data_IF_929425680616
#
_entry.id   IF_929425680616
#
_cell.length_a   1.000
_cell.length_b   1.000
_cell.length_c   1.000
_cell.angle_alpha   90.00
_cell.angle_beta   90.00
_cell.angle_gamma   90.00
#
_symmetry.space_group_name_H-M   'P 1'
#
loop_
_entity.id
_entity.type
_entity.pdbx_description
1 polymer ?
#
# COMPACT_ATOMS: atom_id res chain seq x y z
N UNK A 1 25.50 7.66 -18.30
CA UNK A 1 24.48 6.85 -18.32
C UNK A 1 24.62 5.92 -18.94
N UNK A 2 25.12 4.82 -18.47
CA UNK A 2 25.28 3.54 -18.58
C UNK A 2 23.86 2.10 -19.31
N UNK A 3 23.29 2.50 -20.75
CA UNK A 3 22.17 1.54 -21.00
C UNK A 3 22.08 0.65 -19.53
N UNK A 4 21.39 0.01 -19.08
CA UNK A 4 20.81 -0.83 -18.31
C UNK A 4 20.42 -2.14 -19.26
N UNK A 5 21.31 -3.00 -19.74
CA UNK A 5 21.43 -3.91 -20.92
C UNK A 5 20.95 -5.02 -19.92
N UNK A 6 20.38 -4.82 -19.11
CA UNK A 6 20.03 -6.26 -18.23
C UNK A 6 18.88 -7.08 -18.02
N UNK A 7 17.42 -6.22 -18.86
CA UNK A 7 16.48 -6.81 -18.84
C UNK A 7 16.51 -7.87 -19.82
N UNK A 8 15.62 -9.02 -19.52
CA UNK A 8 15.57 -10.98 -20.58
C UNK A 8 14.31 -10.24 -21.17
N UNK A 9 13.23 -9.26 -20.93
CA UNK A 9 12.10 -9.17 -21.69
C UNK A 9 11.87 -7.29 -21.53
N UNK A 10 11.90 -6.61 -22.25
CA UNK A 10 11.81 -5.31 -22.40
C UNK A 10 10.21 -5.20 -22.34
N UNK A 11 9.50 -3.84 -21.99
CA UNK A 11 7.94 -3.78 -21.50
C UNK A 11 7.37 -4.00 -23.48
N UNK A 12 7.57 -3.76 -24.43
CA UNK A 12 6.98 -3.93 -25.25
C UNK A 12 7.20 -5.65 -25.95
N UNK A 13 8.20 -5.91 -25.63
CA UNK A 13 8.54 -7.46 -25.77
C UNK A 13 7.32 -8.03 -25.94
N UNK A 14 7.37 -9.14 -27.10
CA UNK A 14 5.82 -10.26 -26.95
C UNK A 14 6.28 -11.44 -26.95
N UNK A 15 5.55 -12.16 -25.69
CA UNK A 15 6.32 -13.47 -25.14
C UNK A 15 4.81 -14.46 -25.32
N UNK A 16 5.46 -15.40 -25.53
CA UNK A 16 4.71 -16.58 -25.29
C UNK A 16 3.11 -17.03 -24.44
N UNK A 17 2.23 -16.94 -24.44
CA UNK A 17 0.92 -16.73 -23.25
C UNK A 17 1.30 -17.64 -22.22
N UNK A 18 2.03 -18.68 -22.71
CA UNK A 18 2.28 -19.73 -21.79
C UNK A 18 3.60 -19.07 -20.62
N UNK A 19 4.49 -18.80 -21.45
CA UNK A 19 5.66 -18.20 -20.36
C UNK A 19 5.15 -17.24 -19.86
N UNK A 20 4.45 -16.06 -20.53
CA UNK A 20 4.17 -14.78 -19.82
C UNK A 20 3.13 -15.06 -18.34
N UNK A 21 2.08 -16.20 -18.70
CA UNK A 21 1.56 -16.84 -17.35
C UNK A 21 2.68 -17.31 -16.67
N UNK A 22 3.29 -18.21 -16.58
CA UNK A 22 4.21 -18.44 -15.67
C UNK A 22 5.12 -17.53 -15.24
N UNK A 23 5.53 -16.32 -15.71
CA UNK A 23 6.55 -15.42 -15.72
C UNK A 23 5.76 -14.49 -14.29
N UNK A 24 4.11 -14.37 -15.10
CA UNK A 24 2.66 -13.51 -14.42
C UNK A 24 2.83 -14.02 -13.44
N UNK A 25 2.96 -15.26 -12.69
CA UNK A 25 2.81 -16.30 -11.50
C UNK A 25 3.71 -15.86 -10.96
N UNK A 26 5.08 -16.00 -11.19
CA UNK A 26 5.98 -15.28 -10.45
C UNK A 26 6.32 -14.04 -9.81
N UNK A 27 5.90 -13.07 -10.03
CA UNK A 27 5.55 -11.74 -9.70
C UNK A 27 4.51 -11.76 -8.78
N UNK A 28 3.28 -12.47 -8.92
CA UNK A 28 2.00 -12.50 -7.54
C UNK A 28 2.71 -13.21 -6.65
N UNK A 29 3.41 -14.00 -6.82
CA UNK A 29 4.19 -14.77 -5.70
C UNK A 29 5.28 -14.01 -4.71
N UNK A 30 5.82 -13.12 -5.91
CA UNK A 30 6.56 -11.99 -5.17
C UNK A 30 6.02 -11.33 -4.31
N UNK A 31 4.94 -10.62 -4.11
CA UNK A 31 3.79 -9.50 -3.91
C UNK A 31 2.99 -9.79 -2.77
N UNK A 32 3.52 -8.83 -1.94
CA UNK A 32 2.53 -8.90 -0.82
C UNK A 32 0.99 -8.68 -0.31
N UNK A 33 0.58 -8.00 -1.74
CA UNK A 33 -1.03 -7.51 -2.17
C UNK A 33 -1.94 -7.71 -1.21
N UNK A 34 -1.49 -9.36 -0.61
CA UNK A 34 -2.88 -9.72 0.94
C UNK A 34 -2.50 -8.57 2.23
N UNK A 35 -1.47 -8.34 2.64
CA UNK A 35 -1.21 -7.75 3.64
C UNK A 35 -1.91 -6.55 3.97
N UNK A 36 -1.56 -5.76 3.34
CA UNK A 36 -2.86 -4.70 3.62
C UNK A 36 -3.95 -4.82 3.87
N UNK A 37 -4.94 -5.51 3.01
CA UNK A 37 -6.47 -6.39 3.32
C UNK A 37 -6.53 -6.97 4.44
N UNK A 38 -5.62 -7.89 4.92
CA UNK A 38 -5.37 -8.52 6.11
C UNK A 38 -5.38 -7.74 7.79
N UNK A 39 -4.41 -6.42 7.57
CA UNK A 39 -4.27 -5.87 8.71
C UNK A 39 -5.66 -4.86 8.83
N UNK A 40 -6.62 -4.38 7.74
CA UNK A 40 -7.34 -3.75 8.05
C UNK A 40 -8.62 -4.24 7.97
N UNK A 41 -8.56 -5.76 7.94
CA UNK A 41 -9.62 -6.93 8.25
C UNK A 41 -9.60 -7.20 9.63
N UNK A 42 -8.64 -7.59 10.32
CA UNK A 42 -7.71 -7.52 11.91
C UNK A 42 -8.21 -6.67 12.60
N UNK A 43 -7.81 -4.76 12.03
CA UNK A 43 -8.23 -3.83 12.56
C UNK A 43 -9.86 -3.61 12.99
N UNK A 44 -10.32 -3.77 11.79
CA UNK A 44 -11.50 -3.59 12.01
C UNK A 44 -12.33 -4.94 12.16
N UNK A 45 -11.56 -5.54 13.25
CA UNK A 45 -12.39 -7.02 13.74
C UNK A 45 -13.31 -7.55 13.26
N UNK A 46 -13.05 -7.76 11.93
CA UNK A 46 -14.15 -8.81 10.76
C UNK A 46 -14.07 -10.23 11.45
N UNK A 47 -15.24 -10.35 11.29
CA UNK A 47 -15.64 -12.02 11.25
C UNK A 47 -14.85 -12.59 10.50
N UNK A 48 -14.24 -14.13 10.26
CA UNK A 48 -13.75 -14.95 9.51
C UNK A 48 -14.78 -15.34 8.58
N UNK A 49 -16.06 -14.94 7.58
CA UNK A 49 -16.54 -14.77 6.42
C UNK A 49 -16.12 -13.79 5.93
N UNK A 50 -16.29 -12.43 6.42
CA UNK A 50 -16.46 -11.05 5.56
C UNK A 50 -14.91 -10.98 5.53
N UNK A 51 -13.76 -11.39 6.89
CA UNK A 51 -12.56 -11.40 6.46
C UNK A 51 -11.83 -11.71 4.99
N UNK A 52 -12.60 -13.32 4.47
CA UNK A 52 -12.49 -14.17 3.88
C UNK A 52 -13.20 -12.91 2.24
N UNK A 53 -14.29 -12.31 2.82
CA UNK A 53 -14.42 -11.93 1.09
C UNK A 53 -14.24 -10.45 0.83
N UNK A 54 -13.53 -9.86 2.01
CA UNK A 54 -12.86 -8.86 1.87
C UNK A 54 -11.21 -9.06 1.40
N UNK A 55 -10.78 -9.74 1.53
CA UNK A 55 -9.38 -10.43 0.71
C UNK A 55 -9.92 -11.04 -0.37
N UNK A 56 -10.54 -11.91 -1.36
CA UNK A 56 -10.63 -12.39 -2.06
C UNK A 56 -11.02 -10.78 -3.03
N UNK A 57 -12.27 -9.78 -2.57
CA UNK A 57 -12.36 -8.70 -3.71
C UNK A 57 -11.49 -7.83 -3.70
N UNK A 58 -9.85 -7.67 -2.53
CA UNK A 58 -9.16 -7.43 -2.61
C UNK A 58 -7.93 -7.78 -3.47
N UNK A 59 -7.83 -9.22 -3.87
CA UNK A 59 -7.55 -9.68 -5.17
C UNK A 59 -8.00 -9.42 -6.32
N UNK A 60 -9.82 -9.40 -6.42
CA UNK A 60 -10.44 -8.75 -8.07
C UNK A 60 -9.73 -7.49 -8.52
N UNK A 61 -10.16 -6.53 -6.85
CA UNK A 61 -9.09 -5.33 -7.56
C UNK A 61 -8.30 -4.87 -7.77
N UNK A 62 -7.12 -5.97 -7.33
CA UNK A 62 -5.75 -5.64 -7.30
C UNK A 62 -5.84 -6.50 -9.57
N UNK A 63 -6.20 -7.18 -9.66
CA UNK A 63 -6.75 -7.76 -10.93
C UNK A 63 -7.10 -6.90 -12.15
N UNK A 64 -8.34 -6.45 -11.91
CA UNK A 64 -8.78 -5.33 -12.57
C UNK A 64 -8.05 -4.04 -12.79
N UNK A 65 -7.46 -3.61 -11.71
CA UNK A 65 -6.29 -2.47 -11.38
C UNK A 65 -5.37 -2.47 -12.47
N UNK A 66 -4.66 -3.80 -12.39
CA UNK A 66 -3.70 -3.77 -12.86
C UNK A 66 -3.85 -3.93 -14.38
N UNK A 67 -4.82 -4.09 -14.98
CA UNK A 67 -5.15 -5.16 -16.37
C UNK A 67 -5.39 -3.66 -16.90
N UNK A 68 -5.97 -2.28 -16.19
CA UNK A 68 -6.74 -0.94 -16.42
C UNK A 68 -5.22 -0.19 -16.58
N UNK A 69 -4.41 -0.32 -15.99
CA UNK A 69 -3.44 0.13 -15.74
C UNK A 69 -2.10 -0.38 -16.95
N UNK A 70 -1.91 -1.29 -17.16
CA UNK A 70 -0.51 -2.18 -17.64
C UNK A 70 -1.53 -2.34 -19.46
N UNK A 71 -2.74 -2.15 -19.29
CA UNK A 71 -3.17 -3.33 -20.37
C UNK A 71 -3.75 -1.83 -21.32
N UNK A 72 -4.23 -0.86 -20.70
CA UNK A 72 -5.27 0.37 -21.16
C UNK A 72 -4.74 2.07 -20.96
N UNK A 73 -4.54 2.23 -20.12
CA UNK A 73 -4.18 3.39 -19.54
C UNK A 73 -2.86 3.75 -19.70
N UNK A 74 -1.64 3.79 -18.35
CA UNK A 74 -0.43 4.02 -18.37
C UNK A 74 0.10 3.00 -19.34
N UNK A 75 -0.10 2.08 -19.65
CA UNK A 75 0.68 0.90 -20.47
C UNK A 75 2.33 0.67 -20.25
N UNK A 76 2.57 0.31 -19.02
CA UNK A 76 3.78 0.34 -18.26
C UNK A 76 3.72 -1.14 -17.81
N UNK A 77 4.73 -1.68 -18.00
CA UNK A 77 4.82 -3.26 -16.96
C UNK A 77 4.33 -2.62 -15.58
N UNK A 78 3.19 -2.66 -14.79
CA UNK A 78 3.29 -1.94 -13.42
C UNK A 78 1.42 -2.90 -13.00
N UNK A 79 1.86 -3.33 -11.64
CA UNK A 79 0.30 -4.08 -11.07
C UNK A 79 -0.07 -2.88 -10.29
N UNK A 80 -1.13 -3.34 -9.78
CA UNK A 80 -1.81 -2.19 -8.95
C UNK A 80 -2.27 -3.29 -7.75
N UNK A 81 -2.31 -2.87 -6.29
CA UNK A 81 -2.26 -3.32 -5.15
C UNK A 81 -2.53 -2.48 -4.36
N UNK A 82 -3.60 -2.89 -3.03
CA UNK A 82 -4.06 -2.34 -1.73
C UNK A 82 -2.74 -1.23 -1.32
N UNK A 83 -2.91 -0.10 -0.77
CA UNK A 83 -2.34 0.60 -0.39
C UNK A 83 -2.07 0.81 1.08
N UNK A 84 -0.83 0.45 2.17
CA UNK A 84 -1.08 1.25 3.26
C UNK A 84 -0.95 2.20 3.85
N UNK A 85 -1.36 3.47 3.07
CA UNK A 85 -1.46 4.67 2.54
C UNK A 85 -2.99 4.97 3.71
N UNK A 86 -4.12 4.71 3.08
CA UNK A 86 -5.53 4.55 3.79
C UNK A 86 -5.64 4.03 5.10
N UNK A 87 -4.79 2.84 5.00
CA UNK A 87 -5.22 2.01 6.71
C UNK A 87 -5.30 2.59 8.26
N UNK A 88 -4.80 3.91 8.75
CA UNK A 88 -5.30 4.46 9.76
C UNK A 88 -6.51 5.04 9.29
N UNK A 89 -6.72 5.61 8.39
CA UNK A 89 -7.89 6.54 7.92
C UNK A 89 -9.09 5.52 8.03
N UNK A 90 -8.85 4.75 7.01
CA UNK A 90 -9.65 3.92 7.24
C UNK A 90 -10.51 3.09 8.52
N UNK A 91 -9.65 2.86 9.29
CA UNK A 91 -9.85 2.43 10.96
C UNK A 91 -10.70 3.76 11.43
N UNK A 92 -9.45 4.71 11.47
CA UNK A 92 -10.63 6.00 12.04
C UNK A 92 -12.22 5.98 11.82
N UNK A 93 -12.35 6.60 10.76
CA UNK A 93 -13.24 6.43 9.93
C UNK A 93 -14.49 5.40 10.39
N UNK A 94 -14.07 4.13 10.05
CA UNK A 94 -15.13 3.13 10.45
C UNK A 94 -15.82 3.01 12.41
N UNK A 95 -14.31 3.23 12.84
CA UNK A 95 -15.04 3.56 14.66
C UNK A 95 -15.11 4.39 15.01
N UNK A 96 -15.34 5.61 14.07
CA UNK A 96 -15.90 7.05 14.50
C UNK A 96 -17.32 6.90 14.31
N UNK A 97 -17.89 5.78 13.77
CA UNK A 97 -19.37 5.96 12.93
C UNK A 97 -19.79 4.42 13.16
N UNK A 98 -19.10 3.49 14.52
CA UNK A 98 -19.72 3.23 14.97
C UNK A 98 -19.51 1.70 14.76
N UNK A 99 -18.77 1.63 13.77
CA UNK A 99 -18.10 0.13 13.07
C UNK A 99 -19.11 -0.50 12.36
N UNK A 100 -18.99 -1.84 12.26
CA UNK A 100 -19.87 -2.62 11.49
C UNK A 100 -20.45 -1.80 10.03
N UNK A 101 -22.00 -2.00 9.39
CA UNK A 101 -22.26 -1.93 8.53
C UNK A 101 -21.90 -0.50 7.75
N UNK A 102 -22.06 0.62 9.12
CA UNK A 102 -22.20 2.17 9.22
C UNK A 102 -21.07 2.48 8.28
N UNK A 103 -19.95 2.24 9.60
CA UNK A 103 -18.88 2.87 9.56
C UNK A 103 -18.25 2.30 8.72
N UNK A 104 -18.27 1.13 7.62
CA UNK A 104 -17.85 0.98 6.44
C UNK A 104 -18.41 1.36 5.42
N UNK A 105 -19.60 1.09 5.27
CA UNK A 105 -20.25 2.29 4.01
C UNK A 105 -19.91 3.95 4.17
N UNK A 106 -19.43 4.38 4.91
CA UNK A 106 -18.86 5.68 4.79
C UNK A 106 -17.30 5.71 4.46
N UNK A 107 -16.49 4.67 4.79
CA UNK A 107 -15.23 4.96 4.23
C UNK A 107 -15.68 4.56 2.75
N UNK A 108 -16.48 3.23 2.05
CA UNK A 108 -16.47 3.59 0.65
C UNK A 108 -16.92 4.37 0.26
N UNK A 109 -17.73 5.02 0.54
CA UNK A 109 -18.56 6.72 0.46
C UNK A 109 -17.67 7.57 0.32
N UNK A 110 -16.56 7.98 1.04
CA UNK A 110 -15.27 8.61 0.98
C UNK A 110 -14.20 8.17 -0.21
N UNK A 111 -14.01 7.05 0.16
CA UNK A 111 -13.31 6.10 -1.41
C UNK A 111 -13.80 6.56 -2.95
N UNK A 112 -14.74 6.37 -2.56
CA UNK A 112 -15.70 6.45 -4.34
C UNK A 112 -15.07 8.21 -4.74
N UNK A 113 -15.52 9.11 -3.83
CA UNK A 113 -15.88 10.75 -3.87
C UNK A 113 -13.56 10.94 -4.42
N UNK A 114 -12.74 10.23 -3.19
CA UNK A 114 -11.47 10.48 -3.92
C UNK A 114 -11.31 9.89 -5.29
N UNK A 115 -11.75 8.59 -5.60
CA UNK A 115 -11.23 7.63 -6.76
C UNK A 115 -11.49 8.79 -7.82
N UNK A 116 -12.96 9.57 -7.73
CA UNK A 116 -13.49 10.61 -8.83
C UNK A 116 -12.48 11.89 -9.03
N UNK A 117 -12.20 12.00 -8.12
CA UNK A 117 -11.28 13.20 -8.11
C UNK A 117 -10.04 13.10 -9.01
N UNK A 118 -9.24 11.72 -8.34
CA UNK A 118 -8.31 11.55 -9.21
C UNK A 118 -8.25 11.52 -10.40
N UNK A 119 -9.45 10.85 -11.31
CA UNK A 119 -9.98 11.20 -12.21
C UNK A 119 -10.20 11.86 -13.33
N UNK A 120 -10.94 13.13 -12.17
CA UNK A 120 -11.07 14.24 -13.28
C UNK A 120 -9.82 14.87 -13.14
N UNK A 121 -8.69 14.80 -11.73
CA UNK A 121 -7.59 15.49 -11.84
C UNK A 121 -6.86 14.92 -13.06
N UNK A 122 -6.58 13.92 -13.46
CA UNK A 122 -6.08 13.28 -14.62
C UNK A 122 -6.73 13.82 -15.73
N UNK A 123 -7.69 14.09 -15.65
CA UNK A 123 -8.57 14.58 -17.00
C UNK A 123 -8.00 15.76 -17.37
N UNK A 124 -7.88 16.74 -16.26
CA UNK A 124 -7.58 18.18 -16.48
C UNK A 124 -5.80 18.29 -17.45
N UNK A 125 -4.98 17.39 -17.01
CA UNK A 125 -3.93 17.32 -17.79
C UNK A 125 -2.88 18.31 -16.69
N UNK A 126 -3.05 18.69 -15.84
CA UNK A 126 -2.56 19.30 -14.71
C UNK A 126 -1.97 18.69 -13.52
N UNK A 127 -1.72 17.30 -13.74
CA UNK A 127 -1.63 16.57 -12.10
C UNK A 127 -0.12 16.88 -12.43
N UNK A 128 0.86 16.47 -13.34
CA UNK A 128 2.08 16.56 -13.59
C UNK A 128 2.31 17.82 -12.49
N UNK A 129 2.10 19.29 -12.92
CA UNK A 129 2.64 20.56 -12.87
C UNK A 129 2.16 21.00 -10.77
N UNK A 130 0.72 20.41 -11.01
CA UNK A 130 -0.07 20.01 -9.01
C UNK A 130 1.01 19.58 -8.58
N UNK A 131 1.21 18.06 -8.61
CA UNK A 131 2.08 17.47 -7.86
C UNK A 131 3.42 17.50 -7.90
N UNK A 132 4.21 18.11 -8.63
CA UNK A 132 5.45 18.33 -8.45
C UNK A 132 5.67 19.95 -7.78
N UNK A 133 4.83 20.43 -7.85
CA UNK A 133 4.50 21.87 -6.73
C UNK A 133 4.21 21.62 -5.18
N UNK A 134 3.10 20.82 -5.21
CA UNK A 134 2.96 20.33 -3.90
C UNK A 134 3.74 18.82 -3.10
N UNK A 135 3.82 18.23 -4.07
CA UNK A 135 4.51 17.25 -3.29
C UNK A 135 6.06 16.58 -4.09
N UNK A 136 7.22 17.75 -4.00
CA UNK A 136 8.46 17.91 -4.07
C UNK A 136 8.97 16.45 -3.83
N UNK A 137 10.20 15.90 -3.80
CA UNK A 137 10.68 14.29 -2.96
C UNK A 137 10.40 14.38 -1.77
N UNK A 138 11.23 15.90 -1.48
CA UNK A 138 11.74 15.89 0.18
C UNK A 138 10.01 15.61 0.71
N UNK A 139 8.71 16.51 0.00
CA UNK A 139 7.76 16.24 0.81
C UNK A 139 6.73 14.62 0.59
N UNK A 140 7.23 13.80 -0.45
CA UNK A 140 6.85 12.91 -0.98
C UNK A 140 7.55 11.72 0.03
N UNK A 141 9.14 11.70 0.15
CA UNK A 141 9.87 10.92 1.21
C UNK A 141 9.55 11.19 2.07
N UNK A 142 9.04 12.37 3.23
CA UNK A 142 8.69 12.58 4.75
C UNK A 142 7.25 11.95 5.14
N UNK A 143 6.47 11.80 4.08
CA UNK A 143 4.97 11.47 3.75
C UNK A 143 5.06 9.91 4.32
N UNK A 144 5.94 9.97 3.08
CA UNK A 144 6.14 8.16 2.91
C UNK A 144 6.58 7.35 4.58
N UNK A 145 7.71 8.21 5.09
CA UNK A 145 8.58 7.82 6.23
C UNK A 145 7.03 7.81 7.28
N UNK A 146 6.80 8.86 7.44
CA UNK A 146 5.39 8.91 8.06
C UNK A 146 4.57 7.80 8.33
N UNK A 147 4.20 7.32 7.09
CA UNK A 147 2.95 5.95 6.50
C UNK A 147 3.78 5.02 7.53
N UNK A 148 5.10 4.51 7.65
CA UNK A 148 5.64 3.66 8.01
C UNK A 148 5.88 3.87 9.80
N UNK A 149 6.18 5.07 10.25
CA UNK A 149 5.77 5.36 11.34
C UNK A 149 4.44 5.37 12.40
N UNK A 150 3.93 6.02 11.35
CA UNK A 150 2.37 5.66 12.42
C UNK A 150 1.57 4.71 12.29
N UNK A 151 1.89 3.39 11.33
CA UNK A 151 1.60 1.94 11.49
C UNK A 151 2.11 0.97 12.36
N UNK A 152 3.03 1.58 12.98
CA UNK A 152 4.08 0.84 13.76
C UNK A 152 2.99 0.50 15.11
N UNK A 153 2.61 1.35 15.86
CA UNK A 153 1.90 1.44 16.73
C UNK A 153 0.75 -0.10 16.98
N UNK A 154 -0.03 0.29 15.59
CA UNK A 154 -0.78 -0.98 15.24
C UNK A 154 -0.57 -2.02 15.25
N UNK A 155 1.10 -2.51 14.24
CA UNK A 155 1.72 -3.54 13.98
C UNK A 155 1.66 -4.00 15.26
N UNK A 156 2.12 -3.59 16.66
CA UNK A 156 2.50 -3.85 17.77
C UNK A 156 1.61 -4.01 18.80
N UNK A 157 0.83 -2.80 18.77
CA UNK A 157 -0.28 -2.82 19.74
C UNK A 157 -1.64 -3.51 19.82
N UNK A 158 -1.96 -3.51 18.29
CA UNK A 158 -3.42 -3.89 18.19
C UNK A 158 -3.04 -5.67 17.93
N UNK A 159 -1.87 -5.56 17.46
CA UNK A 159 -2.00 -7.27 16.40
C UNK A 159 -0.80 -8.25 17.14
N UNK A 160 -0.15 -7.55 18.37
CA UNK A 160 0.66 -8.33 19.56
C UNK A 160 0.21 -8.59 20.33
N UNK A 161 0.07 -7.11 20.92
CA UNK A 161 -0.17 -7.45 22.73
C UNK A 161 -1.60 -7.16 22.89
N UNK A 162 -2.64 -6.76 21.89
CA UNK A 162 -4.10 -6.70 22.09
C UNK A 162 -4.75 -7.62 21.46
N UNK A 163 -3.89 -8.21 20.64
CA UNK A 163 -4.46 -9.56 20.02
C UNK A 163 -5.26 -10.91 20.88
N UNK A 164 -6.25 -11.59 20.75
CA UNK A 164 -7.03 -12.44 21.24
C UNK A 164 -6.07 -13.15 21.83
N UNK A 165 -6.64 -14.00 22.63
CA UNK A 165 -5.69 -15.18 23.17
C UNK A 165 -4.67 -14.71 24.63
N UNK A 166 -3.77 -15.58 24.37
CA UNK A 166 -2.45 -15.09 25.76
C UNK A 166 -1.46 -14.84 25.22
N UNK A 167 -1.16 -13.35 26.02
CA UNK A 167 -0.33 -12.35 25.45
C UNK A 167 1.16 -12.79 24.83
N UNK A 168 1.49 -13.52 26.34
CA UNK A 168 2.88 -14.02 26.01
C UNK A 168 3.12 -15.09 24.54
N UNK A 169 2.27 -15.76 24.36
CA UNK A 169 2.11 -16.65 23.20
C UNK A 169 2.40 -15.72 22.02
N UNK A 170 1.11 -14.77 21.74
CA UNK A 170 1.08 -13.80 21.25
C UNK A 170 2.24 -12.88 20.97
N UNK A 171 3.37 -12.60 21.44
CA UNK A 171 4.63 -12.18 22.11
C UNK A 171 5.94 -13.10 21.06
N UNK A 172 5.60 -14.44 21.80
CA UNK A 172 6.42 -15.09 20.90
C UNK A 172 6.32 -15.86 19.42
N UNK A 173 4.82 -15.74 19.36
CA UNK A 173 4.81 -15.75 17.71
C UNK A 173 5.03 -14.60 16.46
N UNK A 174 4.48 -13.53 16.90
CA UNK A 174 5.14 -12.36 16.20
C UNK A 174 6.88 -12.01 16.16
N UNK A 175 7.22 -12.36 17.29
CA UNK A 175 9.03 -12.55 17.42
C UNK A 175 9.76 -13.80 16.69
N UNK A 176 9.05 -14.79 16.80
CA UNK A 176 9.53 -15.76 15.88
C UNK A 176 8.91 -15.34 14.26
N UNK A 177 8.09 -14.88 14.30
CA UNK A 177 7.93 -14.46 12.92
C UNK A 177 8.60 -12.86 12.29
N UNK A 178 8.97 -12.55 13.05
CA UNK A 178 10.24 -11.52 12.89
C UNK A 178 11.19 -11.67 12.59
N UNK A 179 12.15 -12.62 13.15
CA UNK A 179 12.96 -13.45 13.29
C UNK A 179 13.01 -13.87 12.01
N UNK A 180 12.18 -14.96 11.98
CA UNK A 180 12.04 -15.62 10.19
C UNK A 180 11.76 -14.53 9.38
N UNK A 181 11.38 -13.60 9.15
CA UNK A 181 11.97 -12.75 8.00
C UNK A 181 12.88 -11.63 8.01
N UNK A 182 13.23 -11.29 8.95
CA UNK A 182 14.89 -11.03 8.97
C UNK A 182 15.61 -12.05 8.30
N UNK A 183 15.83 -13.12 9.23
CA UNK A 183 16.68 -14.09 8.65
C UNK A 183 16.47 -14.42 7.21
N UNK A 184 15.54 -14.22 6.79
CA UNK A 184 14.99 -15.06 5.15
C UNK A 184 15.78 -13.34 4.60
N UNK A 185 15.52 -11.59 5.04
CA UNK A 185 16.67 -11.19 4.16
C UNK A 185 17.89 -10.97 4.59
N UNK A 186 18.45 -11.12 5.78
CA UNK A 186 19.68 -11.78 5.69
C UNK A 186 20.82 -13.06 4.97
N UNK A 187 19.86 -14.07 5.20
CA UNK A 187 20.15 -14.84 4.15
C UNK A 187 20.57 -14.67 2.70
N UNK A 188 19.45 -13.50 2.35
CA UNK A 188 19.54 -13.67 0.99
C UNK A 188 20.66 -12.72 0.52
N UNK A 189 21.85 -12.14 1.62
CA UNK A 189 23.21 -11.87 1.36
C UNK A 189 23.95 -12.92 1.01
N UNK A 190 23.64 -14.02 1.99
CA UNK A 190 24.69 -14.55 1.75
C UNK A 190 24.61 -15.88 0.54
N UNK A 191 23.76 -16.37 0.29
CA UNK A 191 23.22 -17.68 -0.69
C UNK A 191 23.36 -16.72 -1.70
N UNK A 192 24.14 -16.11 -2.69
CA UNK A 192 23.53 -15.47 -3.84
C UNK A 192 22.55 -16.20 -4.78
N UNK A 193 23.12 -17.50 -4.90
CA UNK A 193 22.08 -18.31 -6.05
C UNK A 193 20.91 -18.35 -5.66
N UNK A 194 20.40 -18.29 -4.20
CA UNK A 194 19.02 -17.96 -3.62
C UNK A 194 18.27 -16.63 -3.65
N UNK A 195 19.43 -15.99 -3.49
CA UNK A 195 18.99 -14.28 -3.22
C UNK A 195 17.79 -14.05 -3.61
N UNK A 196 17.59 -14.11 -4.86
CA UNK A 196 16.28 -13.66 -5.48
C UNK A 196 14.65 -14.37 -5.24
N UNK A 197 15.01 -15.69 -4.69
CA UNK A 197 14.07 -16.22 -4.14
C UNK A 197 13.82 -15.73 -2.64
N UNK A 198 14.84 -15.74 -1.93
CA UNK A 198 14.84 -15.55 -0.79
C UNK A 198 14.11 -14.50 -0.07
N UNK A 199 14.83 -13.09 -0.56
CA UNK A 199 14.22 -12.06 -0.95
C UNK A 199 13.41 -11.61 -1.12
N UNK A 200 12.75 -12.24 -2.54
CA UNK A 200 11.10 -12.22 -3.03
C UNK A 200 10.04 -12.96 -1.96
N UNK A 201 10.25 -14.20 -1.63
CA UNK A 201 9.57 -14.34 -0.63
C UNK A 201 9.78 -14.47 1.00
N UNK A 202 10.85 -13.60 1.39
CA UNK A 202 10.71 -13.30 2.40
C UNK A 202 9.68 -13.64 3.64
N UNK A 203 8.64 -12.42 3.21
CA UNK A 203 7.04 -12.29 3.81
C UNK A 203 6.61 -13.47 4.04
N UNK A 204 6.56 -14.38 2.87
CA UNK A 204 5.68 -15.38 3.02
C UNK A 204 5.97 -16.77 3.59
N UNK A 205 7.63 -16.49 4.03
CA UNK A 205 8.11 -17.64 4.34
C UNK A 205 8.34 -17.58 5.98
N UNK A 206 8.50 -16.08 6.20
CA UNK A 206 7.68 -15.40 8.04
C UNK A 206 6.24 -16.09 8.21
N UNK A 207 5.30 -15.91 6.94
CA UNK A 207 4.27 -16.04 7.62
C UNK A 207 3.93 -17.57 7.26
N UNK A 208 4.42 -18.43 6.66
CA UNK A 208 4.58 -20.05 7.08
C UNK A 208 5.13 -20.50 8.28
N UNK A 209 6.41 -19.67 8.59
CA UNK A 209 7.29 -20.38 9.49
C UNK A 209 6.29 -19.96 11.08
N UNK A 210 5.75 -18.73 11.19
CA UNK A 210 4.87 -18.32 11.91
C UNK A 210 3.11 -18.85 12.16
N UNK A 211 2.55 -19.53 11.10
CA UNK A 211 1.51 -20.31 10.84
C UNK A 211 1.45 -21.33 11.33
N UNK A 212 2.62 -22.03 11.11
CA UNK A 212 3.83 -22.91 11.56
C UNK A 212 3.26 -23.93 12.56
N UNK A 213 4.35 -22.38 13.50
CA UNK A 213 4.20 -22.11 15.13
C UNK A 213 3.00 -22.33 15.74
N UNK A 214 2.16 -21.22 15.36
CA UNK A 214 0.60 -21.35 15.36
C UNK A 214 -0.21 -22.86 15.72
N UNK A 215 0.32 -23.27 14.76
CA UNK A 215 -0.55 -24.66 14.35
C UNK A 215 0.00 -25.59 15.84
N UNK A 216 1.29 -25.65 15.95
CA UNK A 216 1.47 -26.47 17.02
C UNK A 216 1.18 -25.88 18.54
N UNK A 217 1.44 -24.71 18.74
CA UNK A 217 0.54 -23.81 20.42
C UNK A 217 -1.01 -23.72 19.99
N UNK A 218 -1.75 -24.79 19.02
CA UNK A 218 -2.97 -24.92 18.97
C UNK A 218 -3.82 -23.26 18.72
N UNK A 219 -2.62 -22.37 18.44
CA UNK A 219 -3.66 -20.89 18.07
C UNK A 219 -4.35 -21.14 16.62
N UNK A 220 -3.84 -21.90 15.98
CA UNK A 220 -4.34 -21.85 14.33
C UNK A 220 -5.30 -22.90 13.75
N UNK A 221 -6.69 -22.96 13.72
CA UNK A 221 -7.83 -23.30 13.02
C UNK A 221 -7.60 -24.42 11.44
N UNK A 222 -7.36 -25.04 11.60
CA UNK A 222 -7.84 -26.38 9.90
C UNK A 222 -8.91 -25.87 9.46
N UNK A 223 -10.00 -25.86 10.39
CA UNK A 223 -11.33 -26.28 10.56
C UNK A 223 -11.73 -25.36 9.30
N UNK A 224 -11.49 -24.20 9.04
CA UNK A 224 -11.92 -22.89 7.69
C UNK A 224 -11.58 -23.24 6.74
N UNK A 225 -10.72 -23.56 6.39
CA UNK A 225 -10.01 -24.00 4.90
C UNK A 225 -10.29 -25.12 5.03
N UNK A 226 -10.80 -26.44 5.30
CA UNK A 226 -11.21 -27.54 4.82
C UNK A 226 -12.73 -27.54 4.45
N UNK A 227 -14.06 -26.60 5.85
CA UNK A 227 -14.77 -26.66 5.01
C UNK A 227 -14.81 -25.21 3.63
N UNK A 228 -13.48 -24.74 3.22
CA UNK A 228 -13.85 -23.71 1.74
C UNK A 228 -13.39 -24.45 1.44
N UNK A 229 -14.63 -23.69 -0.30
CA UNK A 229 -14.67 -23.82 -1.79
C UNK A 229 -13.55 -24.28 -2.01
N UNK A 230 -13.18 -24.53 -3.12
CA UNK A 230 -11.56 -24.51 -4.16
C UNK A 230 -12.10 -23.27 -4.61
N UNK A 231 -13.12 -23.39 -5.60
CA UNK A 231 -13.63 -22.17 -6.00
C UNK A 231 -14.63 -21.66 -5.22
N UNK A 232 -14.89 -19.60 -4.59
CA UNK A 232 -16.06 -19.51 -4.17
C UNK A 232 -15.98 -18.01 -4.96
N UNK A 233 -17.30 -17.74 -5.07
CA UNK A 233 -17.46 -16.06 -5.80
C UNK A 233 -17.25 -15.41 -4.29
N UNK A 234 -16.55 -14.27 -5.07
CA UNK A 234 -16.07 -13.34 -4.38
C UNK A 234 -17.56 -12.32 -3.68
N UNK A 235 -17.42 -12.20 -2.36
CA UNK A 235 -18.81 -11.27 -1.60
C UNK A 235 -18.45 -9.86 -1.58
N UNK A 236 -19.18 -9.24 -2.23
CA UNK A 236 -18.95 -7.98 -3.04
C UNK A 236 -19.44 -7.15 -1.69
N UNK A 237 -18.86 -6.61 -1.03
CA UNK A 237 -18.89 -6.52 0.26
C UNK A 237 -19.77 -4.49 -0.30
N UNK A 238 -19.05 -4.55 -0.85
CA UNK A 238 -20.01 -2.85 -1.13
C UNK A 238 -21.83 -2.89 -1.16
N UNK A 239 -21.84 -3.70 -2.01
CA UNK A 239 -23.58 -4.34 -2.11
C UNK A 239 -23.97 -4.59 -0.31
N UNK A 240 -23.37 -5.27 0.38
CA UNK A 240 -23.47 -5.78 1.52
C UNK A 240 -23.33 -4.68 2.45
N UNK A 241 -23.01 -3.42 2.45
CA UNK A 241 -22.34 -2.52 3.32
C UNK A 241 -23.07 -1.63 2.99
N UNK A 242 -23.83 -1.00 1.63
CA UNK A 242 -24.03 0.17 0.93
C UNK A 242 -22.91 1.08 1.10
N UNK A 243 -23.40 2.32 0.74
CA UNK A 243 -22.66 3.03 0.42
C UNK A 243 -23.08 4.69 1.22
N UNK A 244 -22.46 5.32 2.00
CA UNK A 244 -22.74 6.55 2.77
C UNK A 244 -21.92 7.20 2.33
N UNK A 245 -22.41 8.99 2.56
CA UNK A 245 -21.26 9.97 2.37
C UNK A 245 -21.54 10.81 3.75
N UNK A 246 -20.27 11.14 4.12
CA UNK A 246 -19.55 11.96 5.03
C UNK A 246 -18.78 13.32 5.04
N UNK A 247 -18.83 14.38 4.78
CA UNK A 247 -18.37 16.16 4.34
C UNK A 247 -16.91 15.49 4.80
N UNK A 248 -17.00 15.13 6.53
CA UNK A 248 -15.71 14.92 6.74
C UNK A 248 -14.50 14.05 6.79
N UNK A 249 -15.43 12.67 6.53
CA UNK A 249 -14.87 11.17 5.89
C UNK A 249 -13.99 11.86 4.29
N UNK A 250 -14.80 11.94 3.61
CA UNK A 250 -14.24 12.53 2.38
C UNK A 250 -13.54 13.63 1.99
N UNK A 251 -13.28 14.73 3.35
CA UNK A 251 -12.21 15.46 3.36
C UNK A 251 -10.73 14.61 3.62
N UNK A 252 -10.56 14.16 4.29
CA UNK A 252 -10.02 12.55 4.84
C UNK A 252 -9.65 12.35 3.97
N UNK A 253 -10.45 11.74 3.06
CA UNK A 253 -9.94 11.15 1.81
C UNK A 253 -9.36 11.96 0.89
N UNK A 254 -10.09 12.99 0.22
CA UNK A 254 -9.02 13.58 -0.60
C UNK A 254 -7.87 13.82 -0.15
N UNK A 255 -7.63 14.07 1.07
CA UNK A 255 -5.85 14.04 1.96
C UNK A 255 -4.94 13.15 1.51
N UNK A 256 -5.44 11.69 1.92
CA UNK A 256 -5.52 10.53 1.44
C UNK A 256 -5.37 9.85 0.20
N UNK A 257 -5.80 10.73 -0.39
CA UNK A 257 -5.63 10.22 -2.38
C UNK A 257 -4.41 11.36 -2.68
N UNK A 258 -4.38 12.55 -2.04
CA UNK A 258 -2.91 13.44 -2.57
C UNK A 258 -1.88 12.73 -1.94
N UNK A 259 -1.87 11.52 -1.16
CA UNK A 259 -0.19 10.84 -0.35
C UNK A 259 -0.22 9.58 -1.35
N UNK A 260 -1.52 9.28 -1.74
CA UNK A 260 -1.86 7.65 -2.69
C UNK A 260 -0.99 8.08 -3.80
N UNK A 261 -1.32 9.61 -4.43
CA UNK A 261 -0.24 9.95 -5.53
C UNK A 261 0.74 9.90 -5.91
N UNK A 262 1.38 10.39 -4.74
CA UNK A 262 3.14 10.91 -4.11
C UNK A 262 3.22 9.49 -4.52
N UNK A 263 3.03 8.22 -3.76
CA UNK A 263 3.40 6.77 -3.59
C UNK A 263 3.73 6.11 -5.09
N UNK A 264 2.41 6.68 -5.79
CA UNK A 264 2.01 6.05 -6.99
C UNK A 264 2.93 6.84 -7.83
N UNK A 265 3.35 7.75 -8.29
CA UNK A 265 3.98 8.94 -8.72
C UNK A 265 5.26 8.03 -8.31
N UNK A 266 5.95 8.02 -6.93
CA UNK A 266 7.48 6.95 -6.74
C UNK A 266 7.71 5.78 -7.79
N UNK A 267 6.37 4.84 -7.72
CA UNK A 267 6.57 3.79 -8.31
C UNK A 267 6.51 3.97 -9.77
N UNK A 268 5.88 4.66 -10.55
CA UNK A 268 6.50 5.01 -11.72
C UNK A 268 7.73 4.87 -12.26
N UNK A 269 8.26 6.43 -11.12
CA UNK A 269 9.76 6.56 -11.44
C UNK A 269 10.73 5.47 -11.31
N UNK A 270 10.16 4.28 -10.36
CA UNK A 270 11.27 3.65 -10.18
C UNK A 270 11.01 2.40 -11.10
N UNK A 271 9.45 2.34 -11.57
CA UNK A 271 9.84 2.19 -12.99
C UNK A 271 10.25 2.07 -14.69
N UNK A 272 10.23 3.08 -14.52
CA UNK A 272 10.46 3.92 -15.59
C UNK A 272 11.93 3.67 -15.62
N UNK A 273 12.59 4.08 -14.34
CA UNK A 273 13.97 4.16 -14.05
C UNK A 273 15.06 2.43 -14.54
N UNK A 274 14.19 1.70 -13.78
CA UNK A 274 14.33 0.23 -14.15
C UNK A 274 14.26 -0.80 -15.67
N UNK A 275 13.01 0.31 -16.09
CA UNK A 275 13.05 -0.42 -17.58
C UNK A 275 13.74 0.36 -18.57
N UNK A 276 14.54 1.99 -17.97
CA UNK A 276 15.14 2.74 -18.83
C UNK A 276 14.00 3.31 -19.75
N UNK A 277 12.51 3.82 -19.64
CA UNK A 277 11.28 3.87 -20.48
C UNK A 277 11.10 4.95 -19.64
N UNK A 278 11.72 6.53 -20.83
CA UNK A 278 10.69 7.82 -19.88
C UNK A 278 9.33 7.67 -20.51
N UNK A 279 7.95 8.44 -19.01
CA UNK A 279 7.14 8.40 -19.11
C UNK A 279 6.69 9.67 -20.07
N UNK A 280 5.66 9.78 -21.09
CA UNK A 280 5.93 10.83 -21.63
C UNK A 280 4.09 11.82 -20.37
N UNK A 281 4.28 13.18 -20.72
CA UNK A 281 2.65 13.95 -20.12
C UNK A 281 1.31 13.21 -20.27
N UNK A 282 1.10 12.39 -22.01
CA UNK A 282 0.10 12.09 -21.86
C UNK A 282 0.08 10.53 -20.67
N UNK A 283 0.67 9.75 -20.53
CA UNK A 283 0.99 8.72 -19.86
C UNK A 283 1.00 9.26 -18.27
N UNK A 284 1.47 10.28 -17.62
CA UNK A 284 0.97 10.69 -16.06
C UNK A 284 -0.46 11.04 -16.24
N UNK A 285 -0.91 11.58 -17.16
CA UNK A 285 -2.37 12.24 -16.77
C UNK A 285 -3.12 10.89 -17.11
N UNK A 286 -3.32 9.37 -17.85
CA UNK A 286 -3.67 8.50 -18.28
C UNK A 286 -3.51 7.80 -17.24
N UNK A 287 -1.94 7.54 -16.74
CA UNK A 287 -1.57 6.54 -15.43
C UNK A 287 -2.64 7.24 -14.29
N UNK A 288 -2.64 8.83 -13.80
CA UNK A 288 -3.21 8.84 -12.89
C UNK A 288 -5.01 8.56 -13.17
N UNK A 289 -5.83 8.76 -14.22
CA UNK A 289 -7.24 8.56 -14.35
C UNK A 289 -7.33 6.69 -14.27
N UNK A 290 -6.41 5.74 -14.83
CA UNK A 290 -5.76 4.62 -14.29
C UNK A 290 -5.68 4.26 -12.99
N UNK A 291 -5.28 5.06 -11.84
CA UNK A 291 -5.31 5.14 -10.70
C UNK A 291 -6.80 5.38 -10.15
N UNK A 292 -7.18 6.40 -10.32
CA UNK A 292 -9.11 6.44 -10.32
C UNK A 292 -9.67 5.73 -10.05
N UNK A 293 -9.70 4.88 -11.56
CA UNK A 293 -10.45 4.27 -11.89
C UNK A 293 -9.89 2.76 -11.28
N UNK A 294 -9.07 2.18 -11.06
CA UNK A 294 -8.51 1.24 -10.34
C UNK A 294 -9.29 1.03 -8.67
N UNK A 295 -9.06 2.49 -8.02
CA UNK A 295 -9.10 2.94 -6.79
C UNK A 295 -11.05 2.54 -6.97
N UNK A 296 -11.55 3.08 -7.70
CA UNK A 296 -13.33 2.99 -8.37
C UNK A 296 -13.81 1.90 -7.75
N UNK A 297 -13.18 0.81 -8.68
CA UNK A 297 -13.56 -0.51 -8.93
C UNK A 297 -13.40 -0.96 -7.94
N UNK A 298 -11.94 -0.50 -6.86
CA UNK A 298 -11.70 -0.83 -5.19
C UNK A 298 -12.84 -1.01 -4.55
N UNK A 299 -13.27 0.25 -4.59
CA UNK A 299 -14.68 0.69 -3.31
C UNK A 299 -15.72 0.26 -3.78
N UNK A 300 -16.16 -0.50 -5.11
CA UNK A 300 -17.00 -0.36 -5.64
C UNK A 300 -17.67 -2.23 -5.30
N UNK A 301 -16.21 -2.77 -5.62
CA UNK A 301 -16.04 -4.36 -5.08
C UNK A 301 -16.09 -3.94 -3.18
N UNK A 302 -15.66 -3.25 -2.49
CA UNK A 302 -15.59 -3.30 -0.90
C UNK A 302 -14.21 -3.27 -0.40
N UNK A 303 -13.38 -2.88 -1.15
CA UNK A 303 -12.19 -3.26 -0.71
C UNK A 303 -11.55 -1.45 -0.84
N UNK A 304 -10.16 -2.01 -0.47
CA UNK A 304 -9.48 -0.48 -0.20
C UNK A 304 -8.70 0.05 -1.21
N UNK A 305 -8.62 1.42 -1.14
CA UNK A 305 -7.67 2.06 -1.93
C UNK A 305 -6.49 1.66 -2.34
N UNK A 306 -6.26 1.52 -3.97
CA UNK A 306 -5.29 0.88 -4.67
C UNK A 306 -4.11 1.64 -5.45
N UNK A 307 -2.93 1.71 -5.01
CA UNK A 307 -1.39 2.30 -5.35
C UNK A 307 -1.05 1.22 -6.42
N UNK A 308 -0.16 1.67 -7.44
CA UNK A 308 0.95 0.68 -8.04
C UNK A 308 1.93 0.49 -7.12
N UNK A 309 2.44 -0.71 -7.21
CA UNK A 309 2.58 -1.28 -6.03
C UNK A 309 4.53 -1.34 -6.06
N UNK A 310 5.20 -1.24 -5.42
CA UNK A 310 6.38 -0.65 -5.56
C UNK A 310 7.37 -1.58 -5.77
N UNK A 311 6.80 -3.01 -4.94
CA UNK A 311 7.72 -3.66 -5.09
C UNK A 311 7.91 -4.67 -6.77
N UNK A 312 7.16 -4.11 -7.29
CA UNK A 312 7.30 -4.59 -8.99
C UNK A 312 8.25 -4.14 -9.32
N UNK A 313 8.92 -3.05 -9.15
CA UNK A 313 10.37 -2.34 -9.69
C UNK A 313 11.27 -3.11 -9.18
N UNK A 314 11.33 -3.59 -7.76
CA UNK A 314 12.42 -4.80 -6.99
C UNK A 314 12.66 -5.96 -8.46
N UNK A 315 11.07 -6.38 -8.18
CA UNK A 315 11.15 -7.92 -8.55
C UNK A 315 11.29 -7.57 -10.37
N UNK A 316 11.37 -6.69 -11.12
CA UNK A 316 12.11 -6.79 -12.41
C UNK A 316 12.98 -6.40 -12.05
N UNK A 317 13.98 -5.80 -11.64
CA UNK A 317 15.58 -5.54 -11.31
C UNK A 317 15.89 -7.05 -11.20
N UNK A 318 15.66 -7.93 -10.48
CA UNK A 318 15.80 -8.95 -10.03
C UNK A 318 15.69 -9.91 -11.24
N UNK A 319 14.80 -10.16 -11.86
CA UNK A 319 14.29 -11.54 -12.71
C UNK A 319 14.43 -10.73 -14.59
N UNK A 320 14.60 -9.34 -14.64
CA UNK A 320 14.95 -8.89 -15.66
C UNK A 320 13.56 -8.72 -16.87
N UNK A 321 12.48 -9.06 -15.88
CA UNK A 321 11.63 -9.42 -16.20
C UNK A 321 10.42 -8.16 -16.65
N UNK A 322 10.29 -7.29 -17.92
CA UNK A 322 9.42 -6.26 -17.64
C UNK A 322 8.45 -6.21 -18.89
N UNK A 323 8.11 -7.32 -19.11
CA UNK A 323 7.01 -7.39 -20.39
C UNK A 323 5.73 -7.10 -19.82
N UNK A 324 4.77 -6.01 -20.51
CA UNK A 324 3.64 -5.95 -20.35
C UNK A 324 2.77 -7.20 -20.53
N UNK A 325 2.54 -7.55 -21.19
CA UNK A 325 2.08 -9.27 -21.68
C UNK A 325 2.08 -10.20 -20.10
N UNK A 326 3.61 -10.24 -19.35
CA UNK A 326 3.56 -10.88 -18.11
C UNK A 326 2.68 -10.14 -16.92
N UNK A 327 2.67 -8.78 -16.86
CA UNK A 327 1.95 -7.95 -16.08
C UNK A 327 0.03 -8.33 -16.53
N UNK A 328 -0.19 -8.23 -17.64
CA UNK A 328 -1.32 -8.44 -17.82
C UNK A 328 -1.18 -10.09 -17.57
N UNK A 329 -0.70 -11.14 -17.49
CA UNK A 329 -1.02 -12.34 -16.88
C UNK A 329 -0.82 -11.96 -15.70
N UNK A 330 -0.33 -10.86 -14.39
CA UNK A 330 -0.23 -10.75 -13.50
C UNK A 330 -1.33 -10.30 -12.83
N UNK A 331 -2.40 -9.56 -13.91
CA UNK A 331 -3.72 -9.25 -13.86
C UNK A 331 -4.88 -10.25 -13.36
N UNK A 332 -4.50 -11.02 -14.59
CA UNK A 332 -5.62 -12.30 -14.52
C UNK A 332 -5.44 -13.79 -13.59
N UNK A 333 -4.21 -13.88 -12.91
CA UNK A 333 -3.75 -14.46 -11.87
C UNK A 333 -4.11 -13.51 -10.91
N UNK A 334 -3.89 -12.45 -10.04
CA UNK A 334 -5.11 -11.55 -9.02
C UNK A 334 -6.46 -12.25 -9.56
N UNK A 335 -6.98 -11.71 -10.76
CA UNK A 335 -8.21 -12.29 -10.84
C UNK A 335 -9.05 -13.29 -10.26
N UNK A 336 -7.96 -14.74 -10.93
CA UNK A 336 -8.25 -16.04 -10.51
C UNK A 336 -8.31 -16.26 -8.90
N UNK A 337 -7.12 -15.70 -8.34
CA UNK A 337 -7.28 -15.74 -6.60
C UNK A 337 -7.84 -15.39 -6.10
N UNK A 338 -8.53 -14.45 -6.64
CA UNK A 338 -10.13 -13.78 -6.19
C UNK A 338 -11.05 -15.06 -6.04
N UNK A 339 -10.78 -16.05 -6.84
CA UNK A 339 -12.09 -16.69 -6.42
C UNK A 339 -11.74 -18.65 -6.35
N UNK A 340 -10.19 -17.97 -5.48
CA UNK A 340 -9.46 -19.12 -4.84
C UNK A 340 -10.68 -19.13 -3.41
N UNK A 341 -11.24 -19.89 -2.96
CA UNK A 341 -11.83 -19.87 -1.50
C UNK A 341 -10.49 -20.48 0.06
N UNK A 342 -10.02 -21.58 -0.77
CA UNK A 342 -9.14 -22.03 0.09
C UNK A 342 -8.00 -21.00 0.36
N UNK A 343 -7.53 -20.44 -0.52
CA UNK A 343 -6.10 -19.46 -0.25
C UNK A 343 -6.89 -18.42 0.54
N UNK A 344 -8.09 -17.75 0.36
CA UNK A 344 -8.74 -16.54 1.07
C UNK A 344 -9.07 -16.98 2.74
N UNK A 345 -9.24 -18.19 2.47
CA UNK A 345 -9.66 -18.63 3.73
C UNK A 345 -8.31 -18.85 4.85
N UNK A 346 -7.46 -19.78 4.39
CA UNK A 346 -6.07 -19.80 4.90
C UNK A 346 -5.44 -18.44 5.00
N UNK A 347 -5.79 -17.33 4.55
CA UNK A 347 -4.75 -15.99 4.87
C UNK A 347 -5.54 -15.31 6.02
N UNK A 348 -6.91 -15.60 5.71
CA UNK A 348 -8.20 -15.27 6.91
C UNK A 348 -7.66 -15.86 8.19
N UNK A 349 -7.49 -17.12 8.39
CA UNK A 349 -7.07 -18.05 9.97
C UNK A 349 -5.57 -17.09 10.24
N UNK A 350 -4.76 -16.87 9.53
CA UNK A 350 -3.41 -16.43 9.85
C UNK A 350 -3.68 -15.55 11.52
N UNK A 351 -3.45 -16.09 12.59
CA UNK A 351 -3.12 -15.23 13.83
C UNK A 351 -2.74 -14.14 13.91
N UNK A 352 -3.71 -12.54 14.21
CA UNK A 352 -3.04 -11.80 14.48
C UNK A 352 -1.68 -11.57 14.93
N UNK A 353 -1.11 -12.26 15.69
CA UNK A 353 0.26 -11.81 16.30
C UNK A 353 1.13 -12.22 15.30
N UNK A 354 0.89 -13.38 14.05
CA UNK A 354 1.87 -13.68 12.99
C UNK A 354 2.04 -12.41 11.54
N UNK A 355 0.77 -12.03 12.17
CA UNK A 355 0.59 -10.68 10.70
C UNK A 355 1.24 -9.61 11.55
N UNK A 356 0.97 -9.23 12.89
CA UNK A 356 1.39 -8.19 13.79
C UNK A 356 3.38 -8.35 13.25
N UNK A 357 3.87 -9.44 13.88
CA UNK A 357 5.53 -9.92 13.37
C UNK A 357 5.87 -9.48 11.78
N UNK A 358 4.69 -9.06 11.10
CA UNK A 358 5.63 -9.50 9.32
C UNK A 358 5.22 -7.84 9.38
N UNK A 359 4.02 -7.20 10.23
CA UNK A 359 3.78 -5.70 9.66
C UNK A 359 4.46 -4.64 10.79
N UNK A 360 5.39 -5.28 11.55
CA UNK A 360 6.20 -4.49 12.38
C UNK A 360 7.43 -4.22 11.62
N UNK A 361 7.73 -5.51 10.75
CA UNK A 361 9.23 -5.14 9.74
C UNK A 361 8.64 -4.29 8.39
N UNK A 362 7.07 -4.47 8.09
CA UNK A 362 6.87 -3.88 6.85
C UNK A 362 6.76 -2.57 7.27
N UNK A 363 6.32 -1.56 8.43
CA UNK A 363 6.61 -0.47 8.55
C UNK A 363 7.76 0.30 8.80
N UNK A 364 8.85 -0.55 9.14
CA UNK A 364 10.15 -0.35 9.58
C UNK A 364 11.13 -0.23 8.44
N UNK A 365 10.47 -0.93 7.21
CA UNK A 365 10.69 -0.80 5.56
C UNK A 365 10.08 0.32 4.71
N UNK A 366 8.97 0.45 5.43
CA UNK A 366 8.42 1.91 4.59
C UNK A 366 8.90 3.04 4.88
N UNK A 367 8.94 3.14 6.60
CA UNK A 367 9.78 4.03 7.06
C UNK A 367 11.08 4.30 6.44
N UNK A 368 11.84 3.39 5.87
CA UNK A 368 13.49 3.38 6.07
C UNK A 368 13.59 3.85 3.93
N UNK A 369 12.38 3.35 3.17
CA UNK A 369 12.16 4.05 1.96
C UNK A 369 12.04 5.29 1.83
N UNK A 370 10.73 5.79 2.61
CA UNK A 370 10.80 6.50 2.75
C UNK A 370 11.89 8.17 3.00
N UNK A 371 12.38 7.96 3.84
CA UNK A 371 13.83 8.08 4.29
C UNK A 371 14.66 8.38 3.35
N UNK A 372 14.95 7.24 2.69
CA UNK A 372 15.98 7.19 1.53
C UNK A 372 15.63 7.70 0.21
N UNK A 373 14.13 8.43 -0.26
CA UNK A 373 13.60 8.97 -0.63
C UNK A 373 13.54 10.70 -0.71
N UNK A 374 14.30 10.88 0.63
CA UNK A 374 13.67 12.07 0.79
C UNK A 374 15.67 12.25 0.05
N UNK A 375 16.07 13.79 -1.01
CA UNK A 375 16.90 14.42 -1.05
C UNK A 375 18.25 15.16 0.01
N UNK A 376 19.25 15.32 -0.63
CA UNK A 376 20.03 16.05 0.61
C UNK A 376 19.26 17.12 1.13
N UNK A 377 19.18 17.05 2.72
CA UNK A 377 18.45 18.23 3.41
C UNK A 377 19.12 18.93 3.35
N UNK A 378 18.96 20.94 2.88
CA UNK A 378 19.74 21.80 3.09
C UNK A 378 18.61 23.21 4.41
N UNK A 379 19.30 23.46 5.02
CA UNK A 379 19.14 24.80 5.71
C UNK A 379 17.54 24.52 6.35
N UNK A 380 16.25 24.99 6.19
CA UNK A 380 14.94 25.09 6.71
C UNK A 380 14.02 24.09 6.27
N UNK A 381 14.92 23.05 5.10
CA UNK A 381 14.15 22.21 5.37
C UNK A 381 13.92 20.78 5.77
N UNK A 382 14.77 20.77 6.88
CA UNK A 382 15.13 20.29 7.86
C UNK A 382 13.79 20.02 8.58
N UNK A 383 13.37 21.37 8.81
CA UNK A 383 12.06 21.16 9.43
C UNK A 383 10.85 20.61 9.05
N UNK A 384 10.76 20.57 7.09
CA UNK A 384 9.80 20.15 6.38
C UNK A 384 9.46 18.29 6.89
N UNK A 385 10.92 18.14 7.32
CA UNK A 385 11.05 16.32 7.67
C UNK A 385 10.73 15.88 8.57
N UNK A 386 11.14 16.60 9.92
CA UNK A 386 11.05 16.87 11.27
C UNK A 386 10.41 17.21 11.77
N UNK A 387 9.48 17.87 11.39
CA UNK A 387 8.32 18.43 12.07
C UNK A 387 7.08 17.73 12.11
N UNK A 388 6.90 17.19 10.48
CA UNK A 388 5.70 15.81 10.19
C UNK A 388 5.98 14.59 11.15
N UNK A 389 7.21 14.08 11.30
CA UNK A 389 7.68 12.85 11.54
C UNK A 389 7.78 13.57 13.09
N UNK A 390 7.98 14.18 14.03
CA UNK A 390 7.54 14.30 15.26
C UNK A 390 6.10 14.26 15.72
N UNK A 391 4.98 14.94 14.83
CA UNK A 391 3.62 15.37 14.97
C UNK A 391 3.02 14.16 14.89
N UNK A 392 3.91 13.02 13.91
CA UNK A 392 3.06 11.85 13.50
C UNK A 392 2.98 10.97 14.99
N UNK A 393 4.73 10.78 15.46
CA UNK A 393 4.56 9.88 16.55
C UNK A 393 3.94 10.48 17.83
N UNK A 394 3.93 12.05 18.42
CA UNK A 394 2.85 12.48 18.89
C UNK A 394 1.40 11.98 19.27
N UNK A 395 0.76 12.43 17.90
CA UNK A 395 -0.16 11.73 17.42
C UNK A 395 -0.99 10.54 18.03
N UNK A 396 0.26 9.31 17.80
CA UNK A 396 0.02 7.84 18.19
C UNK A 396 0.23 7.60 19.35
N UNK A 397 0.47 8.41 20.65
CA UNK A 397 1.04 8.67 21.71
C UNK A 397 -0.24 9.59 22.55
N UNK A 398 -1.28 10.01 21.93
CA UNK A 398 -2.17 10.85 22.38
C UNK A 398 -3.63 9.97 22.57
N UNK A 399 -4.26 9.77 24.36
CA UNK A 399 -5.24 9.00 24.63
C UNK A 399 -6.09 8.77 23.59
N UNK A 400 -7.19 7.97 23.18
CA UNK A 400 -7.93 7.96 22.69
C UNK A 400 -8.95 9.12 23.32
N UNK A 401 -9.32 9.41 24.79
CA UNK A 401 -10.17 10.06 25.58
C UNK A 401 -9.85 11.27 24.63
N UNK A 402 -9.22 11.51 24.89
CA UNK A 402 -8.95 13.79 24.67
C UNK A 402 -9.26 13.59 23.36
N UNK A 403 -8.66 12.50 22.08
CA UNK A 403 -9.18 12.61 20.67
C UNK A 403 -10.87 12.75 20.79
N UNK A 404 -11.68 12.44 21.46
CA UNK A 404 -13.05 11.96 21.62
C UNK A 404 -13.76 13.10 22.38
N UNK A 405 -12.92 14.19 22.98
CA UNK A 405 -13.65 15.14 23.45
C UNK A 405 -13.58 16.47 22.75
N UNK A 406 -12.73 15.73 21.30
CA UNK A 406 -12.53 17.40 19.98
C UNK A 406 -13.87 17.42 19.17
N UNK A 407 -14.21 18.11 19.00
CA UNK A 407 -15.30 18.24 17.13
C UNK A 407 -14.87 17.21 16.69
N UNK A 408 -16.06 16.54 15.89
CA UNK A 408 -16.11 15.51 15.33
C UNK A 408 -15.55 15.66 14.11
N UNK A 409 -15.25 16.74 13.39
CA UNK A 409 -14.45 17.13 12.26
C UNK A 409 -12.83 17.09 12.48
N UNK A 410 -12.30 17.42 13.79
CA UNK A 410 -10.82 17.45 14.30
C UNK A 410 -10.40 15.93 14.17
N UNK A 411 -11.42 15.25 15.02
CA UNK A 411 -11.19 14.08 15.45
C UNK A 411 -11.07 12.84 14.44
N UNK A 412 -11.50 13.01 12.61
CA UNK A 412 -10.65 12.36 11.74
C UNK A 412 -9.57 12.59 11.64
N UNK A 413 -8.76 13.87 12.01
CA UNK A 413 -7.54 14.25 11.60
C UNK A 413 -6.98 13.62 12.36
N UNK A 414 -7.23 14.21 13.84
CA UNK A 414 -6.33 13.53 14.88
C UNK A 414 -6.41 12.18 14.96
N UNK A 415 -7.44 11.40 14.51
CA UNK A 415 -7.03 9.99 14.44
C UNK A 415 -6.44 9.16 13.16
N UNK A 416 -5.97 10.16 12.32
CA UNK A 416 -5.33 10.35 11.13
C UNK A 416 -3.68 10.76 11.15
N UNK A 417 -3.11 10.32 11.97
CA UNK A 417 -1.36 10.64 12.03
C UNK A 417 -1.01 10.95 10.60
N UNK A 418 -1.24 10.55 9.89
CA UNK A 418 -0.41 10.06 8.31
C UNK A 418 -1.42 11.34 7.45
N UNK A 419 -2.35 12.06 7.92
CA UNK A 419 -3.23 12.84 7.31
C UNK A 419 -2.45 14.42 7.82
N UNK A 420 -2.15 14.56 9.16
CA UNK A 420 -1.90 15.97 9.65
C UNK A 420 -0.25 15.31 9.32
N UNK A 421 0.75 14.39 9.12
CA UNK A 421 1.83 14.64 8.65
C UNK A 421 1.91 15.02 7.12
N UNK A 422 1.56 15.13 6.43
CA UNK A 422 1.13 14.78 4.90
C UNK A 422 0.80 17.01 4.72
N UNK A 423 -0.72 17.38 5.64
CA UNK A 423 -0.65 18.20 5.33
C UNK A 423 0.48 18.99 6.29
N UNK A 424 1.04 19.05 7.05
CA UNK A 424 1.79 19.72 7.51
C UNK A 424 3.53 19.80 6.87
N UNK A 425 4.14 18.47 6.23
CA UNK A 425 4.78 18.53 4.95
C UNK A 425 4.70 19.29 3.99
N UNK A 426 3.65 19.24 3.37
CA UNK A 426 2.97 20.21 2.45
C UNK A 426 3.12 21.72 2.44
N UNK A 427 2.51 22.64 3.66
CA UNK A 427 2.15 23.85 4.57
C UNK A 427 3.69 24.26 4.54
N UNK A 428 4.42 23.09 5.44
CA UNK A 428 5.73 23.57 5.66
C UNK A 428 7.08 23.68 4.36
N UNK A 429 6.70 23.17 3.26
CA UNK A 429 7.79 23.19 2.25
C UNK A 429 6.91 24.70 1.51
N UNK A 430 5.73 24.59 1.16
CA UNK A 430 5.32 26.08 0.76
C UNK A 430 5.89 27.20 1.27
N UNK A 431 6.30 26.79 2.56
CA UNK A 431 6.30 28.17 3.61
C UNK A 431 7.53 28.50 3.13
N UNK A 432 8.54 27.34 3.79
CA UNK A 432 10.06 27.31 3.11
C UNK A 432 10.55 27.57 2.14
N UNK A 433 10.34 26.86 1.32
CA UNK A 433 10.85 26.57 -0.33
C UNK A 433 10.62 28.11 -0.94
N UNK A 434 9.96 28.91 -0.59
CA UNK A 434 9.72 30.27 -1.26
C UNK A 434 10.99 31.23 -1.05
N UNK A 435 11.66 31.30 0.15
CA UNK A 435 12.62 32.14 0.60
C UNK A 435 13.97 31.30 -0.38
N UNK A 436 13.76 30.01 -1.08
CA UNK A 436 14.92 30.14 -1.55
C UNK A 436 14.49 29.82 -3.26
N UNK A 437 13.58 30.29 -3.47
CA UNK A 437 13.62 30.87 -4.77
C UNK A 437 14.10 31.83 -5.43
N UNK A 438 13.64 32.84 -4.17
CA UNK A 438 14.10 34.16 -3.86
C UNK A 438 15.65 34.97 -3.63
N UNK A 439 16.50 33.74 -3.18
CA UNK A 439 17.83 33.53 -2.79
C UNK A 439 18.40 33.15 -4.47
N UNK A 440 18.29 32.41 -5.12
CA UNK A 440 19.19 31.47 -6.53
C UNK A 440 18.88 32.76 -7.81
N UNK A 441 19.73 33.83 -7.83
CA UNK A 441 19.90 34.77 -8.72
C UNK A 441 19.45 33.58 -10.30
N UNK A 442 18.52 34.23 -10.92
CA UNK A 442 19.32 33.46 -12.37
C UNK A 442 20.25 33.57 -13.10
N UNK A 443 21.30 32.45 -13.05
CA UNK A 443 22.21 32.42 -13.99
C UNK A 443 22.06 33.18 -15.18
N UNK A 444 22.36 34.38 -15.66
CA UNK A 444 21.88 34.65 -16.89
C UNK A 444 22.83 33.58 -17.91
N UNK A 445 22.09 33.03 -18.67
CA UNK A 445 22.67 32.47 -19.71
C UNK A 445 23.18 33.74 -20.62
N UNK A 446 24.60 34.16 -20.75
CA UNK A 446 25.06 34.73 -21.45
C UNK A 446 26.57 34.50 -21.57
N UNK A 447 26.80 33.71 -22.33
CA UNK A 447 28.18 33.47 -22.83
C UNK A 447 28.47 32.04 -23.66
#
# INVERSE_FOLDING_TARGET
MTKNNDLLYGPEDRIPVLEAGLLGLQHVLAMDVYVPPLIIAGLLSLDAVNKTGFLQVAFLACGLGTLIQTGWLMKMPMSQGPSYVPVGSIVGIYLANGGGRGGMAMVLGASIVGAVLLILLGMTGLYQKIISKLVPPIVGGTIIACVGLSLLPSAINDNIFQAAGNTNQNIILAGVTMLALLAAIVLSNYFLKLQKFLKAGSIVFAIIIGTLLASQMHLFSWTAIQKASWFAWPQFTALHYGIRFSGSAILTFIIIYIVLTTETTGTWFAMSTVTDTAISEQQWNRGLIGEGLSCLVSALLGSSPMTGYSTNAGVVSITGVASRRVFLAVGFWFIVLGFVGKLSAFLASIPSAVIGGVFSIICIIIMLNGLKSIPQINGNQIYTVGIPMVLTFALNLVPAKIISQAPQFLQYFLKSPITIAALTAIVLNLILNQEYRVRTPKKSLEN
#
